data_IF_279629709274
#
_entry.id   IF_279629709274
#
_cell.length_a   1.000
_cell.length_b   1.000
_cell.length_c   1.000
_cell.angle_alpha   90.00
_cell.angle_beta   90.00
_cell.angle_gamma   90.00
#
_symmetry.space_group_name_H-M   'P 1'
#
loop_
_entity.id
_entity.type
_entity.pdbx_description
1 polymer ?
#
# COMPACT_ATOMS: atom_id res chain seq x y z
N UNK A 1 -21.47 9.10 -12.94
CA UNK A 1 -20.51 8.59 -11.55
C UNK A 1 -19.36 9.54 -12.41
N UNK A 2 -18.56 10.15 -10.92
CA UNK A 2 -17.38 10.75 -11.57
C UNK A 2 -16.32 10.12 -11.40
N UNK A 3 -15.41 9.97 -12.27
CA UNK A 3 -14.36 9.46 -12.67
C UNK A 3 -13.18 9.89 -11.39
N UNK A 4 -12.49 9.17 -11.16
CA UNK A 4 -10.88 9.42 -9.87
C UNK A 4 -9.88 9.16 -10.78
N UNK A 5 -9.61 10.41 -11.11
CA UNK A 5 -7.52 10.12 -11.44
C UNK A 5 -6.70 9.35 -10.55
N UNK A 6 -5.91 8.87 -11.02
CA UNK A 6 -4.83 7.91 -10.05
C UNK A 6 -3.55 7.57 -10.65
N UNK A 7 -2.34 8.48 -9.96
CA UNK A 7 -1.21 8.29 -10.05
C UNK A 7 -0.66 6.81 -9.27
N UNK A 8 -0.49 5.65 -9.98
CA UNK A 8 -0.39 4.48 -9.73
C UNK A 8 1.11 3.92 -10.14
N UNK A 9 2.04 3.81 -8.74
CA UNK A 9 3.58 3.63 -8.66
C UNK A 9 3.56 2.06 -8.79
N UNK A 10 4.29 1.29 -9.53
CA UNK A 10 4.80 -0.10 -9.03
C UNK A 10 6.27 -0.24 -8.94
N UNK A 11 6.24 -1.22 -7.91
CA UNK A 11 8.30 -0.79 -8.01
C UNK A 11 8.92 -2.24 -7.25
N UNK A 12 9.72 -2.87 -8.20
CA UNK A 12 10.25 -4.04 -8.19
C UNK A 12 9.86 -4.69 -9.49
N UNK A 13 9.72 -6.09 -8.98
CA UNK A 13 8.54 -7.18 -9.21
C UNK A 13 7.48 -6.76 -9.87
N UNK A 14 6.47 -6.29 -9.24
CA UNK A 14 5.62 -5.43 -9.50
C UNK A 14 5.06 -4.48 -10.90
N UNK A 15 6.53 -4.37 -11.29
CA UNK A 15 6.33 -3.70 -12.02
C UNK A 15 5.63 -3.90 -13.46
N UNK A 16 6.06 -5.66 -13.74
CA UNK A 16 5.32 -6.41 -14.49
C UNK A 16 3.42 -6.61 -14.80
N UNK A 17 2.92 -6.01 -13.75
CA UNK A 17 1.50 -5.27 -13.95
C UNK A 17 1.71 -4.18 -14.24
N UNK A 18 2.32 -3.45 -14.90
CA UNK A 18 2.55 -1.62 -15.81
C UNK A 18 1.77 -2.46 -17.06
N UNK A 19 1.81 -3.76 -17.51
CA UNK A 19 0.91 -3.73 -19.13
C UNK A 19 1.94 -2.80 -20.07
N UNK A 20 3.40 -2.63 -20.02
CA UNK A 20 3.82 -2.12 -21.09
C UNK A 20 4.53 -0.42 -20.73
N UNK A 21 4.39 0.12 -19.05
CA UNK A 21 4.91 1.09 -19.10
C UNK A 21 5.96 0.98 -17.93
N UNK A 22 6.80 -0.63 -18.18
CA UNK A 22 7.83 -0.55 -17.01
C UNK A 22 9.22 -0.36 -17.71
N UNK A 23 9.59 0.56 -16.65
CA UNK A 23 11.32 1.00 -17.05
C UNK A 23 12.41 -0.10 -16.22
N UNK A 24 12.00 -1.07 -16.20
CA UNK A 24 13.08 -2.15 -15.75
C UNK A 24 12.61 -2.58 -14.13
N UNK A 25 12.91 -1.52 -13.24
CA UNK A 25 12.45 -1.44 -11.80
C UNK A 25 11.62 -1.14 -11.37
N UNK A 26 10.74 -0.03 -11.59
CA UNK A 26 9.19 0.40 -11.57
C UNK A 26 8.27 0.81 -12.77
N UNK A 27 7.25 0.53 -12.80
CA UNK A 27 6.16 1.39 -13.43
C UNK A 27 5.43 2.27 -13.19
N UNK A 28 5.04 3.36 -13.83
CA UNK A 28 3.81 4.76 -13.48
C UNK A 28 2.92 4.12 -14.16
N UNK A 29 1.44 4.19 -13.46
CA UNK A 29 0.90 4.35 -14.15
C UNK A 29 -0.35 5.22 -13.74
N UNK A 30 -1.29 5.82 -14.74
CA UNK A 30 -2.44 6.95 -14.61
C UNK A 30 -3.59 6.04 -14.78
N UNK A 31 -4.18 5.65 -13.95
CA UNK A 31 -5.34 5.05 -14.43
C UNK A 31 -6.93 5.87 -13.88
N UNK A 32 -7.79 5.72 -13.98
CA UNK A 32 -9.52 6.27 -13.87
C UNK A 32 -9.91 5.05 -13.92
N UNK A 33 -10.78 5.51 -12.49
CA UNK A 33 -11.54 4.23 -11.54
C UNK A 33 -12.96 5.37 -11.38
N UNK A 34 -14.21 4.47 -10.90
CA UNK A 34 -15.03 5.35 -10.57
C UNK A 34 -14.92 5.38 -9.53
N UNK A 35 -15.69 7.25 -8.82
CA UNK A 35 -15.57 7.56 -7.70
C UNK A 35 -16.17 6.42 -6.77
N UNK A 36 -15.44 6.72 -5.61
CA UNK A 36 -15.82 5.45 -4.43
C UNK A 36 -15.31 4.12 -4.53
N UNK A 37 -14.65 4.38 -5.45
CA UNK A 37 -13.83 2.97 -5.61
C UNK A 37 -12.79 2.84 -4.58
N UNK A 38 -12.23 1.45 -4.36
CA UNK A 38 -11.28 1.23 -3.36
C UNK A 38 -9.90 0.72 -3.51
N UNK A 39 -8.97 0.29 -2.61
CA UNK A 39 -8.10 -0.21 -2.76
C UNK A 39 -8.15 -1.79 -3.72
N UNK A 40 -9.23 -2.43 -2.79
CA UNK A 40 -9.47 -3.26 -3.54
C UNK A 40 -10.02 -3.67 -5.10
N UNK A 41 -11.02 -2.60 -5.51
CA UNK A 41 -10.95 -2.30 -7.01
C UNK A 41 -9.53 -2.12 -7.62
N UNK A 42 -8.43 -1.25 -7.56
CA UNK A 42 -7.67 -0.96 -7.77
C UNK A 42 -6.56 -2.34 -8.30
N UNK A 43 -6.38 -3.23 -6.99
CA UNK A 43 -6.18 -3.89 -7.62
C UNK A 43 -6.98 -5.23 -8.27
N UNK A 44 -7.64 -5.19 -8.44
CA UNK A 44 -8.45 -6.19 -9.32
C UNK A 44 -8.48 -5.78 -10.65
N UNK A 45 -8.31 -4.18 -11.04
CA UNK A 45 -8.05 -3.47 -12.02
C UNK A 45 -7.02 -3.58 -12.71
N UNK A 46 -5.54 -3.82 -11.63
CA UNK A 46 -4.33 -4.52 -12.15
C UNK A 46 -4.23 -5.76 -12.31
N UNK A 47 -4.99 -6.49 -11.80
CA UNK A 47 -5.11 -8.29 -12.37
C UNK A 47 -4.09 -8.69 -10.65
N UNK A 48 -3.93 -7.65 -9.81
CA UNK A 48 -2.40 -7.87 -9.34
C UNK A 48 -3.57 -8.83 -7.70
N UNK A 49 -3.02 -10.00 -7.58
CA UNK A 49 -2.72 -10.38 -6.15
C UNK A 49 -1.93 -9.88 -4.80
N UNK A 50 -3.72 -9.74 -3.95
CA UNK A 50 -2.82 -8.93 -2.84
C UNK A 50 -1.58 -9.23 -1.99
N UNK A 51 -1.23 -10.43 -1.99
CA UNK A 51 -0.24 -11.34 -1.32
C UNK A 51 0.71 -11.51 -1.95
N UNK A 52 0.91 -10.29 -3.21
CA UNK A 52 2.52 -10.33 -3.95
C UNK A 52 2.86 -8.72 -3.44
N UNK A 53 1.73 -8.28 -2.63
CA UNK A 53 2.42 -6.21 -2.36
C UNK A 53 3.07 -6.78 -0.93
N UNK A 54 4.07 -6.18 -1.18
CA UNK A 54 4.86 -5.93 0.12
C UNK A 54 4.25 -4.85 1.04
N UNK A 55 4.35 -3.71 0.73
CA UNK A 55 3.95 -2.22 1.32
C UNK A 55 3.07 -1.43 0.19
N UNK A 56 2.13 -1.23 0.55
CA UNK A 56 1.27 -0.17 0.22
C UNK A 56 1.07 1.58 0.85
N UNK A 57 1.53 2.61 -0.19
CA UNK A 57 1.65 3.35 0.38
C UNK A 57 0.29 4.45 -0.07
N UNK A 58 -0.22 5.46 0.56
CA UNK A 58 -1.07 6.50 -0.44
C UNK A 58 -0.97 7.55 0.14
N UNK A 59 -0.54 8.82 -0.76
CA UNK A 59 -0.08 10.15 -0.41
C UNK A 59 0.80 10.09 0.26
N UNK A 60 1.75 9.57 0.52
CA UNK A 60 2.95 9.13 1.42
C UNK A 60 2.54 8.52 2.69
N UNK A 61 1.51 7.97 3.30
CA UNK A 61 0.98 7.60 4.47
C UNK A 61 0.92 5.71 3.96
N UNK A 62 1.48 5.08 4.90
CA UNK A 62 1.53 3.58 5.53
C UNK A 62 0.39 3.00 5.28
N UNK A 63 -0.33 2.11 4.25
CA UNK A 63 -1.63 1.80 3.97
C UNK A 63 -1.79 0.15 4.34
N UNK A 64 -0.54 -0.46 4.04
CA UNK A 64 -0.19 -1.63 4.34
C UNK A 64 1.09 -2.04 3.94
N UNK A 65 1.33 -3.58 4.57
CA UNK A 65 2.60 -4.32 4.79
C UNK A 65 2.66 -5.45 4.65
N UNK A 66 3.55 -6.07 4.59
CA UNK A 66 3.74 -7.90 4.54
C UNK A 66 3.37 -8.16 5.60
N UNK A 67 2.08 -9.27 5.69
CA UNK A 67 1.30 -9.93 6.51
C UNK A 67 0.08 -8.67 7.13
N UNK A 68 -0.14 -7.63 6.89
CA UNK A 68 -0.97 -6.77 7.65
C UNK A 68 -1.64 -5.74 6.75
N UNK A 69 -2.77 -6.26 5.87
CA UNK A 69 -3.21 -5.59 4.44
C UNK A 69 -4.62 -4.97 4.71
N UNK A 70 -5.18 -4.00 5.67
CA UNK A 70 -6.12 -2.96 6.32
C UNK A 70 -6.68 -2.40 5.25
N UNK A 71 -5.70 -1.80 4.22
CA UNK A 71 -6.23 -0.69 3.07
C UNK A 71 -6.87 -1.37 2.20
N UNK A 72 -7.60 -2.21 1.62
CA UNK A 72 -8.58 -3.58 1.17
C UNK A 72 -10.07 -2.21 0.78
N UNK A 73 -10.03 -1.88 2.11
CA UNK A 73 -11.52 -1.26 2.19
C UNK A 73 -10.99 0.34 2.04
N UNK A 74 -10.74 0.68 1.88
CA UNK A 74 -9.88 2.42 1.66
C UNK A 74 -10.43 2.37 0.53
N UNK A 75 -11.23 3.94 0.63
CA UNK A 75 -11.67 4.74 -0.67
C UNK A 75 -10.53 5.64 -1.14
N UNK A 76 -10.35 5.47 -2.49
CA UNK A 76 -9.38 6.47 -3.24
C UNK A 76 -10.44 7.73 -3.40
N UNK A 77 -9.33 9.01 -3.78
CA UNK A 77 -10.06 9.75 -4.24
C UNK A 77 -9.52 10.55 -5.59
N UNK A 78 -9.78 11.60 -6.00
CA UNK A 78 -9.24 12.08 -7.40
C UNK A 78 -7.81 12.76 -6.91
N UNK A 79 -7.21 12.63 -7.56
CA UNK A 79 -5.63 12.98 -7.42
C UNK A 79 -4.58 12.04 -6.63
N UNK A 80 -5.18 11.17 -5.76
CA UNK A 80 -4.63 10.04 -4.60
C UNK A 80 -3.41 9.66 -5.71
N UNK A 81 -1.96 9.58 -5.15
CA UNK A 81 -1.13 8.91 -5.16
C UNK A 81 -0.59 7.49 -4.97
N UNK A 82 -0.43 6.51 -4.96
CA UNK A 82 -0.66 5.00 -4.68
C UNK A 82 0.77 4.21 -5.12
N UNK A 83 1.65 4.06 -3.95
CA UNK A 83 2.61 3.49 -3.99
C UNK A 83 2.86 1.83 -3.62
N UNK A 84 2.75 0.87 -4.89
CA UNK A 84 2.84 -0.57 -4.14
C UNK A 84 3.93 -1.35 -4.07
N UNK A 85 4.78 -1.39 -3.50
CA UNK A 85 5.83 -2.10 -3.35
C UNK A 85 6.01 -3.50 -3.39
N UNK A 86 6.87 -4.11 -3.79
CA UNK A 86 6.72 -5.75 -3.93
C UNK A 86 7.31 -6.42 -2.55
N UNK A 87 7.31 -7.66 -1.89
CA UNK A 87 7.70 -8.32 -0.83
C UNK A 87 9.37 -7.95 -0.76
N UNK A 88 10.10 -7.90 -1.58
CA UNK A 88 11.63 -7.94 -1.65
C UNK A 88 12.41 -6.76 -1.61
N UNK A 89 11.33 -5.39 -1.59
CA UNK A 89 11.91 -4.22 -1.52
C UNK A 89 11.93 -3.65 -0.20
N UNK A 90 13.20 -3.79 0.09
CA UNK A 90 14.06 -3.16 1.69
C UNK A 90 13.43 -1.74 2.29
N UNK A 91 12.92 -1.98 3.56
CA UNK A 91 11.98 -0.51 3.89
C UNK A 91 13.60 0.66 4.04
N UNK A 92 13.31 1.63 4.01
CA UNK A 92 14.10 2.84 4.29
C UNK A 92 13.77 2.66 5.62
N UNK A 93 15.28 3.24 6.47
CA UNK A 93 14.87 3.08 7.96
C UNK A 93 14.27 4.37 8.01
N UNK A 94 14.38 5.18 7.55
CA UNK A 94 13.82 6.52 8.01
C UNK A 94 12.14 6.42 8.34
N UNK A 95 11.48 5.39 7.65
CA UNK A 95 10.01 4.98 8.14
C UNK A 95 9.80 4.37 8.68
N UNK A 96 10.98 3.79 10.18
CA UNK A 96 10.60 2.39 11.42
C UNK A 96 10.37 3.64 12.43
N UNK A 97 11.00 5.39 12.76
CA UNK A 97 10.70 5.31 13.79
C UNK A 97 9.83 6.75 13.31
N UNK A 98 8.70 7.08 12.42
CA UNK A 98 8.10 8.30 12.38
C UNK A 98 7.01 8.54 11.07
N UNK A 99 7.06 7.30 10.43
CA UNK A 99 6.35 6.93 9.19
C UNK A 99 4.73 7.54 9.19
N UNK A 100 4.08 8.22 8.53
CA UNK A 100 2.65 8.87 8.92
C UNK A 100 2.19 7.26 8.12
N UNK A 101 1.17 6.95 9.41
CA UNK A 101 -0.27 5.96 9.16
C UNK A 101 -1.31 6.56 8.42
N UNK A 102 -1.77 5.59 7.63
CA UNK A 102 -3.49 5.80 7.64
C UNK A 102 -4.03 5.37 8.72
N UNK A 103 -5.45 5.88 9.10
CA UNK A 103 -6.27 5.46 10.38
C UNK A 103 -6.51 3.95 10.17
N UNK A 104 -6.52 3.46 8.95
CA UNK A 104 -6.93 1.81 9.24
C UNK A 104 -5.68 0.79 9.38
N UNK A 105 -4.56 1.30 9.00
CA UNK A 105 -2.97 0.73 9.42
C UNK A 105 -3.00 1.05 10.78
N UNK A 106 -3.53 2.36 11.78
CA UNK A 106 -3.38 2.90 12.97
C UNK A 106 -4.52 1.83 13.83
N UNK A 107 -5.22 1.18 13.32
CA UNK A 107 -6.61 0.56 13.73
C UNK A 107 -5.96 -1.19 13.85
N UNK A 108 -5.34 -1.10 12.61
CA UNK A 108 -5.33 -2.86 12.56
C UNK A 108 -3.46 -2.79 13.40
N UNK A 109 -2.82 -2.27 13.45
CA UNK A 109 -1.62 -1.83 14.51
C UNK A 109 -2.26 -2.36 16.49
N UNK A 110 -3.08 -1.33 16.44
CA UNK A 110 -3.66 -1.59 17.59
C UNK A 110 -4.25 -3.01 17.66
N UNK A 111 -4.86 -3.30 16.84
CA UNK A 111 -5.83 -4.59 16.93
C UNK A 111 -4.84 -5.52 17.47
N UNK A 112 -3.53 -5.75 16.37
CA UNK A 112 -2.49 -6.84 17.02
C UNK A 112 -1.94 -6.44 18.15
N UNK A 113 -1.91 -5.01 18.85
CA UNK A 113 -0.96 -4.94 20.10
C UNK A 113 -1.48 -5.77 21.37
N UNK A 114 -3.33 -5.46 21.02
CA UNK A 114 -3.69 -6.28 21.69
C UNK A 114 -3.96 -7.41 22.12
N UNK A 115 -3.69 -8.19 20.72
CA UNK A 115 -3.53 -9.77 20.70
C UNK A 115 -2.16 -10.20 20.99
N UNK A 116 -1.09 -9.76 20.65
CA UNK A 116 0.10 -9.51 20.69
C UNK A 116 1.08 -9.19 21.41
N UNK A 117 1.29 -10.09 22.46
CA UNK A 117 3.10 -10.05 23.65
C UNK A 117 3.21 -8.81 24.20
N UNK A 118 2.57 -8.33 24.98
CA UNK A 118 3.55 -8.25 26.22
C UNK A 118 5.06 -8.69 26.56
N UNK A 119 5.58 -8.29 25.33
CA UNK A 119 7.58 -8.78 25.79
C UNK A 119 8.15 -7.51 26.44
N UNK A 120 7.96 -7.57 27.72
CA UNK A 120 8.83 -7.05 28.57
C UNK A 120 10.23 -6.50 27.60
N UNK A 121 10.69 -5.07 27.65
CA UNK A 121 11.66 -4.70 27.85
C UNK A 121 12.19 -4.42 29.11
N UNK A 122 13.13 -5.52 29.80
CA UNK A 122 13.71 -5.26 31.16
C UNK A 122 15.30 -4.55 30.35
N UNK A 123 15.08 -3.24 30.85
CA UNK A 123 16.29 -2.81 30.92
C UNK A 123 17.29 -3.32 31.77
N UNK A 124 18.57 -4.28 31.42
CA UNK A 124 19.90 -3.92 32.61
C UNK A 124 20.42 -2.89 32.39
#
# INVERSE_FOLDING_TARGET
MAEIALDVWLYGTLACYGRGTEQGSFANLKMHLPGGSTVADLLARLKMPTEERGITFINGRLSAMPGLQPDLGHILQDGDRVGIFDRKSMWPFQYRHGAMITEEMERALGAEKDQGLHHTYSKE
#
